data_IF_419557653891
#
_entry.id   IF_419557653891
#
_cell.length_a   1.000
_cell.length_b   1.000
_cell.length_c   1.000
_cell.angle_alpha   90.00
_cell.angle_beta   90.00
_cell.angle_gamma   90.00
#
_symmetry.space_group_name_H-M   'P 1'
#
loop_
_entity.id
_entity.type
_entity.pdbx_description
1 polymer ?
#
# COMPACT_ATOMS: atom_id res chain seq x y z
N UNK A 1 71.57 -1.78 -1.15
CA UNK A 1 72.63 -0.98 -0.57
C UNK A 1 72.15 0.34 -0.66
N UNK A 2 71.84 1.41 0.44
CA UNK A 2 72.54 2.01 1.83
C UNK A 2 73.19 3.58 0.81
N UNK A 3 72.50 4.39 0.72
CA UNK A 3 73.40 5.57 1.64
C UNK A 3 72.24 6.48 1.96
N UNK A 4 72.72 6.50 3.29
CA UNK A 4 72.48 8.09 3.51
C UNK A 4 73.21 9.09 3.93
N UNK A 5 73.09 10.95 3.56
CA UNK A 5 73.39 11.44 3.63
C UNK A 5 73.00 12.52 4.48
N UNK A 6 73.19 13.11 5.72
CA UNK A 6 74.38 13.56 6.38
C UNK A 6 73.68 15.26 6.83
N UNK A 7 73.29 15.77 8.19
CA UNK A 7 73.71 16.44 8.90
C UNK A 7 74.19 17.59 8.79
N UNK A 8 73.00 18.60 9.43
CA UNK A 8 73.78 19.94 10.19
C UNK A 8 73.21 20.13 11.54
N UNK A 9 73.98 20.32 12.66
CA UNK A 9 73.06 20.69 13.87
C UNK A 9 73.32 22.09 14.84
N UNK A 10 72.64 22.83 14.76
CA UNK A 10 73.12 23.73 16.26
C UNK A 10 72.13 24.22 16.99
N UNK A 11 72.20 23.53 18.32
CA UNK A 11 72.21 24.12 19.79
C UNK A 11 71.78 25.37 19.84
N UNK A 12 71.72 25.75 21.14
CA UNK A 12 70.66 25.46 22.28
C UNK A 12 70.37 26.83 22.85
N UNK A 13 69.39 26.89 23.94
CA UNK A 13 69.61 27.57 25.28
C UNK A 13 67.77 28.86 25.02
N UNK A 14 66.89 27.72 25.75
CA UNK A 14 66.13 28.73 26.73
C UNK A 14 65.81 29.68 26.98
N UNK A 15 64.34 29.98 26.79
CA UNK A 15 63.29 30.62 27.51
C UNK A 15 61.69 30.64 27.96
N UNK A 16 61.51 30.51 29.07
CA UNK A 16 60.41 29.61 29.63
C UNK A 16 59.56 31.83 29.66
N UNK A 17 58.18 31.42 28.45
CA UNK A 17 57.42 33.15 28.86
C UNK A 17 56.32 32.48 28.79
N UNK A 18 55.29 32.22 30.20
CA UNK A 18 54.54 31.73 29.88
C UNK A 18 53.22 32.66 29.39
N UNK A 19 53.07 32.98 28.22
CA UNK A 19 52.10 33.65 28.38
C UNK A 19 50.68 33.23 27.60
N UNK A 20 49.71 33.07 28.58
CA UNK A 20 48.39 33.15 28.06
C UNK A 20 48.11 33.97 26.46
N UNK A 21 47.77 32.26 25.69
CA UNK A 21 46.90 32.63 24.86
C UNK A 21 45.30 32.26 24.87
N UNK A 22 44.88 33.51 24.83
CA UNK A 22 43.56 33.81 24.37
C UNK A 22 42.74 32.07 24.28
N UNK A 23 42.57 31.42 24.48
CA UNK A 23 41.82 30.25 23.94
C UNK A 23 40.64 30.71 23.27
N UNK A 24 40.70 31.44 22.15
CA UNK A 24 38.72 31.78 20.93
C UNK A 24 37.86 30.86 20.85
N UNK A 25 36.74 30.57 22.07
CA UNK A 25 35.80 29.64 21.81
C UNK A 25 36.00 29.04 20.54
N UNK A 26 35.88 27.91 20.41
CA UNK A 26 35.41 27.27 19.13
C UNK A 26 34.20 27.97 18.39
N UNK A 27 34.68 28.33 17.70
CA UNK A 27 33.59 29.04 16.59
C UNK A 27 32.15 27.99 16.88
N UNK A 28 31.28 28.45 17.60
CA UNK A 28 30.10 27.56 17.52
C UNK A 28 29.79 27.59 15.95
N UNK A 29 29.82 25.99 15.62
CA UNK A 29 29.80 25.91 14.13
C UNK A 29 27.82 26.11 14.25
N UNK A 30 27.26 27.30 14.18
CA UNK A 30 25.99 27.23 14.06
C UNK A 30 25.72 26.24 12.75
N UNK A 31 24.50 25.23 12.98
CA UNK A 31 23.78 24.88 11.77
C UNK A 31 23.43 24.64 11.49
N UNK A 32 24.11 24.24 10.39
CA UNK A 32 24.06 24.49 8.81
C UNK A 32 22.39 24.61 8.61
N UNK A 33 21.98 26.05 8.39
CA UNK A 33 20.81 26.42 7.73
C UNK A 33 20.22 25.12 7.18
N UNK A 34 18.72 24.87 7.65
CA UNK A 34 17.79 23.97 6.32
C UNK A 34 18.52 23.93 5.02
N UNK A 35 18.72 23.25 4.22
CA UNK A 35 19.12 23.58 2.63
C UNK A 35 17.57 23.35 2.41
N UNK A 36 16.66 24.29 1.95
CA UNK A 36 15.16 24.18 0.78
C UNK A 36 15.64 24.46 -0.36
N UNK A 37 14.89 23.89 -1.11
CA UNK A 37 14.79 23.65 -2.61
C UNK A 37 12.99 23.41 -3.21
N UNK A 38 13.09 24.55 -4.30
CA UNK A 38 11.68 24.21 -4.84
C UNK A 38 11.95 23.59 -6.05
N UNK A 39 10.85 22.54 -6.16
CA UNK A 39 10.64 21.34 -6.63
C UNK A 39 9.37 21.31 -7.64
N UNK A 40 9.77 22.01 -8.98
CA UNK A 40 8.64 22.17 -9.81
C UNK A 40 8.26 21.19 -10.87
N UNK A 41 7.01 21.16 -10.96
CA UNK A 41 6.63 19.82 -12.28
C UNK A 41 5.47 20.25 -13.14
N UNK A 42 5.77 19.55 -14.52
CA UNK A 42 5.26 20.26 -15.62
C UNK A 42 3.55 19.90 -15.39
N UNK A 43 2.71 19.27 -14.52
CA UNK A 43 1.76 19.94 -14.15
C UNK A 43 1.25 19.42 -12.97
N UNK A 44 0.18 19.22 -11.95
CA UNK A 44 -0.52 18.73 -11.04
C UNK A 44 -0.10 17.26 -10.87
N UNK A 45 -0.30 16.44 -9.76
CA UNK A 45 -0.14 15.09 -9.34
C UNK A 45 0.70 14.45 -8.85
N UNK A 46 -0.14 13.56 -8.10
CA UNK A 46 0.56 12.92 -6.76
C UNK A 46 1.84 12.58 -6.88
N UNK A 47 2.41 12.84 -6.45
CA UNK A 47 4.26 12.90 -6.00
C UNK A 47 4.97 12.82 -4.82
N UNK A 48 5.43 11.46 -4.76
CA UNK A 48 6.29 11.73 -3.02
C UNK A 48 7.74 11.73 -3.20
N UNK A 49 8.39 12.27 -1.83
CA UNK A 49 9.75 12.28 -2.08
C UNK A 49 10.36 11.95 -0.73
N UNK A 50 11.53 11.76 -0.46
CA UNK A 50 12.06 11.64 0.54
C UNK A 50 13.49 11.70 0.50
N UNK A 51 14.35 11.53 1.18
CA UNK A 51 15.84 12.11 1.56
C UNK A 51 16.47 10.55 1.95
N UNK A 52 17.45 10.83 1.50
CA UNK A 52 18.83 9.41 1.42
C UNK A 52 20.24 10.12 2.20
N UNK A 53 20.89 9.07 3.08
CA UNK A 53 22.16 9.77 3.54
C UNK A 53 23.04 9.31 2.71
N UNK A 54 24.50 9.45 2.84
CA UNK A 54 25.82 8.83 1.68
C UNK A 54 25.69 7.37 2.06
N UNK A 55 25.01 6.74 2.91
CA UNK A 55 25.10 4.94 2.94
C UNK A 55 23.81 4.71 2.10
N UNK A 56 22.45 5.37 1.79
CA UNK A 56 21.52 5.14 1.26
C UNK A 56 20.28 4.87 1.85
N UNK A 57 20.61 5.54 3.59
CA UNK A 57 19.49 4.89 4.43
C UNK A 57 18.41 6.26 4.49
N UNK A 58 17.07 6.29 4.76
CA UNK A 58 16.32 7.63 4.80
C UNK A 58 16.38 7.98 6.14
N UNK A 59 16.52 9.40 5.56
CA UNK A 59 16.78 10.30 6.79
C UNK A 59 15.21 11.01 6.95
N UNK A 60 14.41 11.20 6.27
CA UNK A 60 12.75 11.45 6.51
C UNK A 60 11.86 10.71 5.87
N UNK A 61 11.12 10.92 6.55
CA UNK A 61 9.25 9.79 5.99
C UNK A 61 9.50 10.45 4.71
N UNK A 62 8.31 9.41 3.88
CA UNK A 62 8.38 9.80 2.42
C UNK A 62 7.10 11.31 2.36
N UNK A 63 7.56 11.80 2.00
CA UNK A 63 6.39 13.15 2.17
C UNK A 63 5.67 13.22 1.00
N UNK A 64 4.61 13.81 0.28
CA UNK A 64 3.86 13.98 -0.98
C UNK A 64 3.44 15.45 -1.19
N UNK A 65 3.02 16.13 -2.60
CA UNK A 65 2.30 16.80 -2.77
C UNK A 65 1.29 16.06 -3.97
N UNK A 66 0.54 17.20 -4.29
CA UNK A 66 -0.62 17.20 -5.49
C UNK A 66 -0.46 18.71 -6.31
N UNK A 67 0.71 18.95 -6.03
CA UNK A 67 0.41 20.32 -6.41
C UNK A 67 1.42 20.56 -7.55
N UNK A 68 1.59 21.51 -8.94
CA UNK A 68 2.73 21.54 -9.69
C UNK A 68 4.30 22.08 -8.97
N UNK A 69 4.08 22.74 -7.77
CA UNK A 69 5.06 23.02 -7.53
C UNK A 69 5.23 22.36 -5.70
N UNK A 70 6.45 22.61 -5.09
CA UNK A 70 6.77 22.11 -3.27
C UNK A 70 8.06 22.51 -2.94
N UNK A 71 8.28 23.13 -1.97
CA UNK A 71 9.33 23.64 -1.28
C UNK A 71 9.67 22.07 -0.25
N UNK A 72 10.99 21.63 -0.28
CA UNK A 72 11.73 20.77 0.18
C UNK A 72 12.58 20.68 1.38
N UNK A 73 12.83 20.65 2.14
CA UNK A 73 13.82 21.07 3.03
C UNK A 73 14.30 19.61 3.42
N UNK A 74 15.64 19.66 2.94
CA UNK A 74 16.64 18.23 3.31
C UNK A 74 17.55 18.64 4.67
N UNK A 75 16.82 17.58 5.03
CA UNK A 75 17.77 17.39 6.49
C UNK A 75 19.00 17.35 6.50
N UNK A 76 20.14 17.77 7.33
CA UNK A 76 21.57 17.16 7.72
C UNK A 76 21.79 16.33 7.03
N UNK A 77 23.06 16.00 6.40
CA UNK A 77 23.19 14.66 5.89
C UNK A 77 23.11 14.07 4.58
N UNK A 78 21.83 14.91 4.18
CA UNK A 78 20.92 14.38 3.13
C UNK A 78 22.03 14.41 2.08
N UNK A 79 22.30 13.38 1.34
CA UNK A 79 23.07 13.12 -0.08
C UNK A 79 22.68 12.50 -1.35
N UNK A 80 21.40 12.29 -0.85
CA UNK A 80 19.82 12.18 -2.04
C UNK A 80 19.00 12.84 -1.71
N UNK A 81 17.60 13.36 -2.95
CA UNK A 81 16.66 12.91 -2.88
C UNK A 81 15.91 12.44 -4.15
N UNK A 82 15.50 11.67 -3.35
CA UNK A 82 14.35 10.90 -4.85
C UNK A 82 13.18 11.35 -4.58
N UNK A 83 12.40 11.38 -5.90
CA UNK A 83 11.25 12.09 -6.39
C UNK A 83 10.81 10.86 -6.91
N UNK A 84 9.24 10.19 -6.68
CA UNK A 84 8.46 9.05 -6.99
C UNK A 84 7.12 9.91 -7.68
N UNK A 85 7.03 9.54 -9.09
CA UNK A 85 5.69 10.49 -9.61
C UNK A 85 4.53 8.84 -9.73
N UNK A 86 3.69 9.08 -9.10
CA UNK A 86 2.56 8.15 -9.22
C UNK A 86 1.89 7.84 -10.40
N UNK A 87 1.90 9.07 -11.04
CA UNK A 87 1.09 8.71 -12.37
C UNK A 87 1.60 7.49 -13.04
N UNK A 88 3.27 7.87 -13.38
CA UNK A 88 3.81 7.23 -14.37
C UNK A 88 4.54 5.96 -13.68
N UNK A 89 4.51 6.41 -12.33
CA UNK A 89 5.74 5.03 -11.60
C UNK A 89 7.41 5.28 -11.97
N UNK A 90 7.61 6.51 -12.60
CA UNK A 90 9.26 6.86 -12.50
C UNK A 90 9.70 7.47 -11.31
N UNK A 91 10.72 7.27 -10.57
CA UNK A 91 11.84 7.85 -10.16
C UNK A 91 13.21 8.70 -10.59
N UNK A 92 13.42 9.77 -9.70
CA UNK A 92 14.65 10.61 -10.43
C UNK A 92 15.35 10.56 -8.88
N UNK A 93 16.50 10.02 -8.97
CA UNK A 93 17.68 10.65 -8.07
C UNK A 93 17.97 12.08 -7.78
N UNK A 94 18.41 12.93 -7.09
CA UNK A 94 19.22 13.97 -7.35
C UNK A 94 20.08 14.19 -5.75
N UNK A 95 21.06 14.73 -6.49
CA UNK A 95 22.32 14.61 -5.55
C UNK A 95 22.08 16.31 -4.97
N UNK A 96 21.70 16.04 -3.49
CA UNK A 96 21.53 17.14 -2.76
C UNK A 96 22.56 18.08 -2.55
N UNK A 97 24.21 17.71 -3.02
CA UNK A 97 24.74 18.84 -3.09
C UNK A 97 25.10 19.73 -4.74
N UNK A 98 24.12 18.95 -5.66
CA UNK A 98 24.24 19.57 -6.96
C UNK A 98 22.54 20.25 -7.00
N UNK A 99 21.75 20.49 -5.66
CA UNK A 99 20.20 20.76 -6.19
C UNK A 99 20.47 22.67 -6.33
N UNK A 100 19.69 23.24 -7.06
CA UNK A 100 19.30 24.35 -7.23
C UNK A 100 18.55 25.09 -5.87
N UNK A 101 18.28 26.25 -5.70
CA UNK A 101 16.93 26.75 -5.01
C UNK A 101 16.08 26.36 -5.81
N UNK A 102 15.53 26.52 -7.19
CA UNK A 102 14.87 26.01 -7.95
C UNK A 102 15.11 24.50 -8.84
N UNK A 103 14.45 23.47 -8.94
CA UNK A 103 14.64 22.56 -9.28
C UNK A 103 13.34 21.65 -10.18
N UNK A 104 13.42 22.00 -11.46
CA UNK A 104 12.31 21.82 -12.42
C UNK A 104 12.91 19.92 -13.01
N UNK A 105 11.48 19.26 -12.62
CA UNK A 105 11.23 17.91 -12.71
C UNK A 105 10.74 17.46 -13.64
N UNK A 106 11.15 17.36 -15.42
CA UNK A 106 10.33 17.36 -16.56
C UNK A 106 10.79 15.61 -16.86
N UNK A 107 10.27 15.18 -17.96
CA UNK A 107 10.43 13.87 -18.36
C UNK A 107 11.59 13.55 -18.55
N UNK A 108 12.80 14.42 -19.23
CA UNK A 108 14.34 14.03 -19.32
C UNK A 108 14.51 13.86 -18.22
N UNK A 109 14.26 14.64 -16.87
CA UNK A 109 15.14 14.08 -15.49
C UNK A 109 14.88 12.50 -15.04
N UNK A 110 13.34 12.08 -15.25
CA UNK A 110 13.71 10.23 -14.66
C UNK A 110 14.91 9.72 -14.97
N UNK A 111 15.11 9.14 -14.05
CA UNK A 111 16.23 8.45 -14.22
C UNK A 111 16.28 6.85 -13.87
N UNK A 112 15.09 6.50 -13.02
CA UNK A 112 14.60 4.90 -12.81
C UNK A 112 13.18 4.76 -13.21
N UNK A 113 12.64 3.27 -13.21
CA UNK A 113 11.76 3.00 -13.21
C UNK A 113 11.17 2.37 -11.09
N UNK A 114 9.74 2.94 -10.80
CA UNK A 114 10.27 2.36 -9.53
C UNK A 114 10.00 0.87 -9.11
N UNK A 115 9.26 0.21 -10.10
CA UNK A 115 9.14 -1.22 -10.19
C UNK A 115 9.29 -1.58 -11.49
N UNK A 116 10.05 -2.79 -11.94
CA UNK A 116 9.89 -3.65 -12.76
C UNK A 116 9.47 -4.93 -12.28
N UNK A 117 8.99 -5.52 -13.13
CA UNK A 117 8.35 -6.91 -13.01
C UNK A 117 8.84 -8.08 -13.48
N UNK A 118 8.90 -9.16 -13.32
CA UNK A 118 10.16 -10.54 -14.09
C UNK A 118 8.65 -11.10 -14.13
N UNK A 119 8.76 -12.09 -14.87
CA UNK A 119 7.56 -13.40 -14.86
C UNK A 119 9.20 -14.57 -15.53
N UNK A 120 8.98 -15.33 -14.63
CA UNK A 120 9.59 -16.33 -14.37
C UNK A 120 9.49 -17.62 -15.61
N UNK A 121 9.32 -18.17 -16.32
CA UNK A 121 8.49 -19.44 -16.96
C UNK A 121 9.41 -20.25 -17.48
N UNK A 122 8.62 -21.62 -17.19
CA UNK A 122 9.58 -23.09 -17.86
C UNK A 122 8.35 -23.72 -18.35
N UNK A 123 8.97 -24.19 -19.58
CA UNK A 123 7.37 -24.54 -20.28
C UNK A 123 5.85 -24.32 -19.82
N UNK A 124 5.95 -22.90 -20.09
CA UNK A 124 4.52 -22.20 -19.99
C UNK A 124 3.94 -22.12 -18.42
N UNK A 125 4.88 -23.26 -17.24
CA UNK A 125 4.63 -22.86 -16.10
C UNK A 125 5.58 -21.89 -14.95
N UNK A 126 5.16 -21.24 -14.44
CA UNK A 126 6.01 -20.44 -13.18
C UNK A 126 7.37 -21.38 -12.53
N UNK A 127 8.55 -20.62 -12.53
CA UNK A 127 9.38 -20.93 -12.03
C UNK A 127 9.96 -21.11 -11.17
N UNK A 128 10.00 -22.57 -9.82
CA UNK A 128 9.77 -22.69 -8.70
C UNK A 128 11.19 -21.87 -7.74
N UNK A 129 12.07 -21.78 -8.23
CA UNK A 129 13.31 -20.93 -8.03
C UNK A 129 14.28 -20.44 -9.13
N UNK A 130 15.04 -19.52 -8.63
CA UNK A 130 16.54 -19.14 -9.91
C UNK A 130 16.96 -17.78 -8.81
N UNK A 131 17.74 -17.04 -9.57
CA UNK A 131 18.79 -16.78 -9.40
C UNK A 131 18.26 -15.36 -10.37
N UNK A 132 17.67 -14.04 -10.10
CA UNK A 132 17.37 -13.08 -11.18
C UNK A 132 17.98 -11.77 -11.07
N UNK A 133 18.76 -11.55 -12.36
CA UNK A 133 20.00 -10.42 -12.34
C UNK A 133 19.48 -9.52 -13.13
N UNK A 134 19.35 -7.82 -12.70
CA UNK A 134 18.87 -6.99 -13.72
C UNK A 134 20.24 -6.15 -13.60
N UNK A 135 20.52 -6.31 -14.97
CA UNK A 135 22.35 -5.37 -15.16
C UNK A 135 22.21 -4.01 -16.22
N UNK A 136 22.38 -2.88 -15.51
CA UNK A 136 22.15 -1.62 -16.19
C UNK A 136 23.06 -1.49 -17.53
N UNK A 137 22.90 -0.26 -18.06
CA UNK A 137 23.50 0.56 -19.22
C UNK A 137 25.31 0.21 -18.36
N UNK A 138 24.93 0.62 -17.26
CA UNK A 138 26.52 1.11 -16.88
C UNK A 138 26.76 -0.12 -15.60
N UNK A 139 26.69 -1.42 -16.28
CA UNK A 139 27.30 -2.66 -15.44
C UNK A 139 26.72 -2.70 -14.02
N UNK A 140 25.61 -1.82 -13.24
CA UNK A 140 25.64 -2.35 -12.18
C UNK A 140 24.69 -3.32 -12.35
N UNK A 141 24.58 -4.07 -11.08
CA UNK A 141 23.40 -5.33 -11.14
C UNK A 141 22.70 -5.22 -10.10
N UNK A 142 21.38 -5.20 -10.13
CA UNK A 142 20.35 -5.63 -9.08
C UNK A 142 20.19 -7.09 -8.99
N UNK A 143 20.57 -7.96 -7.86
CA UNK A 143 20.15 -9.56 -7.95
C UNK A 143 19.18 -9.53 -6.55
N UNK A 144 18.81 -10.75 -7.03
CA UNK A 144 16.94 -11.28 -6.33
C UNK A 144 16.97 -12.70 -6.57
N UNK A 145 17.02 -13.33 -5.54
CA UNK A 145 16.54 -14.73 -5.39
C UNK A 145 15.21 -14.90 -5.58
N UNK A 146 14.25 -15.86 -6.45
CA UNK A 146 13.32 -16.23 -6.71
C UNK A 146 12.66 -17.10 -5.37
N UNK A 147 11.50 -16.78 -4.76
CA UNK A 147 11.39 -17.92 -4.09
C UNK A 147 10.02 -18.96 -4.47
N UNK A 148 10.12 -19.91 -4.09
CA UNK A 148 9.06 -21.06 -4.34
C UNK A 148 7.14 -20.53 -4.12
N UNK A 149 7.13 -19.45 -3.15
CA UNK A 149 6.39 -18.82 -2.75
C UNK A 149 5.96 -17.86 -3.36
N UNK A 150 6.75 -16.96 -4.37
CA UNK A 150 6.96 -15.83 -5.15
C UNK A 150 6.05 -16.34 -6.42
N UNK A 151 5.37 -17.71 -7.20
CA UNK A 151 4.76 -17.98 -7.93
C UNK A 151 5.52 -17.50 -9.49
N UNK A 152 7.09 -17.67 -9.89
CA UNK A 152 7.61 -17.34 -10.92
C UNK A 152 7.78 -15.94 -10.96
N UNK A 153 7.44 -15.14 -10.01
CA UNK A 153 7.22 -12.90 -10.64
C UNK A 153 8.08 -12.98 -9.24
N UNK A 154 8.99 -11.80 -9.57
CA UNK A 154 9.65 -11.33 -9.18
C UNK A 154 9.88 -9.54 -9.08
N UNK A 155 9.77 -8.60 -8.45
CA UNK A 155 10.16 -7.48 -8.59
C UNK A 155 11.29 -6.94 -8.22
N UNK A 156 11.63 -5.88 -8.88
CA UNK A 156 12.79 -4.37 -9.09
C UNK A 156 12.77 -3.91 -8.51
N UNK A 157 12.86 -3.46 -8.10
CA UNK A 157 13.00 -1.94 -7.53
C UNK A 157 14.45 -0.84 -7.69
N UNK A 158 13.41 0.69 -8.17
CA UNK A 158 14.59 1.73 -8.26
C UNK A 158 15.33 0.79 -9.62
N UNK A 159 14.99 0.66 -10.65
CA UNK A 159 15.48 0.32 -11.52
C UNK A 159 15.83 1.18 -12.95
N UNK A 160 17.09 1.76 -13.39
CA UNK A 160 17.70 2.48 -13.85
C UNK A 160 16.54 2.63 -15.79
N UNK A 161 16.54 3.75 -15.99
CA UNK A 161 15.86 3.59 -17.15
C UNK A 161 17.02 3.40 -18.17
N UNK A 162 16.33 3.50 -19.63
CA UNK A 162 17.62 2.74 -20.27
C UNK A 162 18.05 1.40 -20.87
N UNK A 163 18.54 1.06 -21.47
CA UNK A 163 19.18 -0.45 -22.02
C UNK A 163 19.63 -1.83 -20.73
N UNK A 164 18.48 -2.42 -19.94
CA UNK A 164 19.35 -3.36 -19.17
C UNK A 164 18.93 -4.79 -19.83
N UNK A 165 19.72 -5.50 -19.23
CA UNK A 165 19.85 -6.95 -19.75
C UNK A 165 19.65 -7.98 -18.07
N UNK A 166 18.47 -8.40 -18.39
CA UNK A 166 17.74 -9.84 -17.05
C UNK A 166 18.37 -10.66 -17.73
N UNK A 167 19.22 -11.46 -16.50
CA UNK A 167 19.95 -12.63 -16.68
C UNK A 167 19.28 -13.36 -15.59
N UNK A 168 18.50 -14.96 -15.82
CA UNK A 168 17.65 -16.18 -15.16
C UNK A 168 18.63 -17.04 -14.94
N UNK A 169 19.32 -17.34 -13.94
CA UNK A 169 19.83 -18.63 -13.35
C UNK A 169 19.35 -19.88 -12.67
N UNK A 170 18.70 -21.10 -12.98
CA UNK A 170 18.40 -21.87 -12.20
C UNK A 170 19.68 -23.14 -11.93
N UNK A 171 20.04 -23.77 -10.80
CA UNK A 171 20.78 -24.20 -10.97
C UNK A 171 22.42 -23.65 -11.45
N UNK A 172 23.38 -24.91 -11.54
CA UNK A 172 24.80 -24.57 -12.90
C UNK A 172 24.56 -24.19 -13.82
N UNK A 173 23.50 -24.95 -14.52
CA UNK A 173 23.76 -25.28 -15.90
C UNK A 173 22.46 -24.14 -16.79
N UNK A 174 21.53 -24.20 -16.70
CA UNK A 174 20.29 -23.51 -16.76
C UNK A 174 20.03 -21.67 -16.56
N UNK A 175 20.12 -20.99 -17.89
CA UNK A 175 20.33 -19.68 -17.96
C UNK A 175 19.71 -19.01 -18.92
N UNK A 176 18.74 -18.43 -18.56
CA UNK A 176 18.37 -17.30 -19.19
C UNK A 176 18.52 -15.95 -19.61
N UNK A 177 18.79 -15.11 -20.58
CA UNK A 177 18.95 -13.51 -20.82
C UNK A 177 18.10 -13.24 -21.47
N UNK A 178 17.73 -12.04 -21.29
CA UNK A 178 17.09 -11.02 -22.19
C UNK A 178 16.92 -9.27 -22.16
N UNK A 179 17.64 -8.79 -23.29
CA UNK A 179 18.04 -7.40 -23.42
C UNK A 179 16.52 -6.53 -23.52
N UNK A 180 16.12 -5.50 -22.43
CA UNK A 180 14.72 -4.67 -23.01
C UNK A 180 15.63 -3.35 -22.75
N UNK A 181 14.71 -2.02 -23.11
CA UNK A 181 15.05 -0.88 -22.67
C UNK A 181 13.81 -0.45 -22.27
N UNK A 182 14.01 -0.15 -21.13
CA UNK A 182 12.83 0.86 -19.80
C UNK A 182 13.10 2.24 -20.26
N UNK A 183 11.45 2.66 -20.93
CA UNK A 183 11.10 4.14 -21.00
C UNK A 183 10.47 4.57 -19.92
N UNK A 184 10.68 6.01 -19.60
CA UNK A 184 9.80 6.79 -18.77
C UNK A 184 8.38 6.72 -19.35
N UNK A 185 8.30 6.66 -20.83
CA UNK A 185 6.70 7.00 -21.48
C UNK A 185 6.63 5.50 -21.33
N UNK A 186 5.29 5.26 -20.65
CA UNK A 186 4.31 3.83 -20.80
C UNK A 186 3.22 4.29 -20.56
N UNK A 187 2.76 2.58 -21.04
CA UNK A 187 1.35 2.64 -20.84
C UNK A 187 0.76 2.39 -18.97
N UNK A 188 1.87 0.98 -18.70
CA UNK A 188 2.33 0.53 -17.40
C UNK A 188 3.07 1.26 -16.49
N UNK A 189 2.47 1.64 -15.75
CA UNK A 189 3.69 1.90 -13.74
C UNK A 189 4.38 0.89 -13.64
N UNK A 190 3.98 -0.30 -14.29
CA UNK A 190 5.05 -1.53 -13.73
C UNK A 190 5.08 -2.16 -15.15
N UNK A 191 6.07 -2.22 -15.65
CA UNK A 191 6.81 -3.15 -16.72
C UNK A 191 7.17 -4.58 -16.07
N UNK A 192 6.12 -5.37 -16.88
CA UNK A 192 6.11 -6.38 -16.73
C UNK A 192 7.32 -7.14 -17.79
N UNK A 193 7.76 -7.98 -17.59
CA UNK A 193 8.99 -8.85 -18.37
C UNK A 193 8.61 -10.16 -18.30
N UNK A 194 8.54 -10.80 -19.64
CA UNK A 194 8.71 -12.66 -19.11
C UNK A 194 10.16 -12.92 -19.85
N UNK A 195 10.19 -13.62 -18.73
CA UNK A 195 11.57 -14.47 -19.48
C UNK A 195 11.00 -15.74 -19.31
N UNK A 196 11.59 -16.95 -20.31
CA UNK A 196 11.48 -18.29 -20.34
C UNK A 196 12.96 -18.97 -19.98
N UNK A 197 13.22 -19.94 -19.15
CA UNK A 197 14.39 -20.82 -19.04
C UNK A 197 13.96 -21.91 -19.71
N UNK A 198 14.47 -22.62 -20.07
CA UNK A 198 14.49 -23.74 -21.10
C UNK A 198 15.31 -25.38 -20.59
N UNK A 199 15.08 -26.34 -20.17
CA UNK A 199 15.52 -27.37 -19.81
C UNK A 199 15.00 -28.16 -18.19
N UNK A 200 15.74 -28.29 -18.09
CA UNK A 200 15.35 -29.62 -16.86
C UNK A 200 15.16 -28.29 -15.82
N UNK A 201 14.09 -27.55 -15.00
CA UNK A 201 13.61 -26.82 -14.23
C UNK A 201 12.82 -26.86 -13.44
N UNK A 202 12.48 -26.78 -12.47
CA UNK A 202 11.63 -27.02 -11.12
C UNK A 202 10.26 -25.90 -11.79
N UNK A 203 9.47 -26.39 -11.77
CA UNK A 203 8.15 -25.65 -11.69
C UNK A 203 6.60 -25.66 -10.61
N UNK A 204 6.04 -24.46 -10.67
CA UNK A 204 4.62 -25.13 -9.97
C UNK A 204 3.75 -25.68 -10.38
N UNK A 205 3.00 -26.17 -9.90
CA UNK A 205 1.45 -26.82 -10.64
C UNK A 205 0.54 -25.70 -9.83
N UNK A 206 0.35 -24.66 -10.28
CA UNK A 206 -0.72 -23.72 -9.75
C UNK A 206 -1.50 -24.53 -10.04
N UNK A 207 -2.69 -24.46 -9.39
CA UNK A 207 -4.67 -25.01 -9.75
C UNK A 207 -4.88 -24.05 -10.57
N UNK A 208 -5.48 -24.69 -11.42
CA UNK A 208 -6.17 -23.52 -12.64
C UNK A 208 -7.05 -22.94 -11.52
N UNK A 209 -6.40 -21.11 -11.03
CA UNK A 209 -7.17 -20.54 -10.71
C UNK A 209 -8.54 -20.70 -11.15
N UNK A 210 -9.67 -21.14 -10.41
CA UNK A 210 -10.80 -20.95 -11.40
C UNK A 210 -11.25 -19.96 -12.04
N UNK A 211 -11.64 -19.91 -13.21
CA UNK A 211 -11.58 -18.72 -14.10
C UNK A 211 -12.90 -18.56 -13.92
N UNK A 212 -12.79 -17.48 -13.36
CA UNK A 212 -13.68 -16.17 -13.14
C UNK A 212 -13.82 -16.00 -15.15
N UNK A 213 -15.46 -16.31 -15.39
CA UNK A 213 -15.57 -16.54 -16.94
C UNK A 213 -15.19 -15.56 -17.16
N UNK A 214 -14.10 -15.20 -18.12
CA UNK A 214 -13.97 -13.89 -18.66
C UNK A 214 -14.53 -14.79 -20.09
N UNK A 215 -16.02 -14.07 -20.27
CA UNK A 215 -16.13 -14.51 -21.54
C UNK A 215 -15.32 -13.77 -22.69
N UNK A 216 -14.21 -14.46 -23.38
CA UNK A 216 -13.84 -14.19 -24.72
C UNK A 216 -15.16 -13.97 -26.04
N UNK A 217 -15.73 -13.30 -25.53
CA UNK A 217 -16.85 -13.05 -26.83
C UNK A 217 -15.88 -11.75 -27.62
N UNK A 218 -14.98 -11.86 -28.32
CA UNK A 218 -14.93 -11.68 -29.68
C UNK A 218 -15.77 -11.02 -30.47
N UNK A 219 -16.05 -9.68 -29.77
CA UNK A 219 -17.66 -8.94 -30.64
C UNK A 219 -16.81 -8.33 -32.41
N UNK A 220 -17.43 -9.42 -33.05
CA UNK A 220 -17.11 -8.85 -34.74
C UNK A 220 -17.40 -7.54 -34.49
N UNK A 221 -16.90 -6.40 -35.09
CA UNK A 221 -16.89 -4.95 -35.18
C UNK A 221 -18.25 -5.21 -36.04
N UNK A 222 -19.41 -4.95 -34.45
CA UNK A 222 -20.97 -5.03 -35.55
C UNK A 222 -21.15 -3.36 -35.19
N UNK A 223 -21.58 -3.55 -36.52
CA UNK A 223 -22.18 -1.66 -36.83
C UNK A 223 -23.05 -1.00 -36.07
N UNK A 224 -22.25 0.01 -35.48
CA UNK A 224 -23.01 0.80 -34.37
C UNK A 224 -24.36 0.74 -34.91
N UNK A 225 -25.12 0.24 -35.97
CA UNK A 225 -26.46 0.30 -36.21
C UNK A 225 -27.41 -0.62 -35.47
N UNK A 226 -26.26 -1.90 -35.49
CA UNK A 226 -27.13 -3.02 -34.56
C UNK A 226 -27.30 -2.99 -33.23
N UNK A 227 -26.52 -1.75 -32.63
CA UNK A 227 -26.50 -2.06 -31.05
C UNK A 227 -27.63 -0.82 -30.37
N UNK A 228 -27.89 -0.09 -31.42
CA UNK A 228 -28.79 0.92 -31.36
C UNK A 228 -30.41 0.62 -31.88
N UNK A 229 -30.40 -0.30 -32.63
CA UNK A 229 -31.82 -1.22 -32.73
C UNK A 229 -32.11 -2.03 -31.20
N UNK A 230 -31.18 -3.08 -31.38
CA UNK A 230 -31.23 -3.77 -29.47
C UNK A 230 -31.68 -2.65 -28.51
N UNK A 231 -30.96 -1.47 -28.71
CA UNK A 231 -31.33 -0.95 -27.59
C UNK A 231 -32.60 -0.05 -27.54
N UNK A 232 -33.16 0.35 -28.36
CA UNK A 232 -34.52 0.86 -28.93
C UNK A 232 -35.82 -0.60 -28.63
N UNK A 233 -35.03 -1.81 -29.51
CA UNK A 233 -35.92 -2.53 -29.34
C UNK A 233 -36.50 -3.22 -27.92
N UNK A 234 -34.91 -2.88 -26.99
CA UNK A 234 -35.27 -3.18 -25.51
C UNK A 234 -35.57 -2.40 -24.37
N UNK A 235 -35.65 -0.80 -24.88
CA UNK A 235 -36.46 0.08 -24.38
C UNK A 235 -38.09 0.00 -24.09
N UNK A 236 -38.45 -0.25 -25.68
CA UNK A 236 -39.74 -0.16 -25.77
C UNK A 236 -40.61 -1.54 -25.34
N UNK A 237 -39.94 -2.52 -24.83
CA UNK A 237 -39.73 -3.69 -23.97
C UNK A 237 -40.00 -3.25 -22.50
N UNK A 238 -39.29 -2.68 -22.40
CA UNK A 238 -38.87 -1.82 -20.74
C UNK A 238 -39.88 -1.32 -20.78
N UNK A 239 -40.41 -0.19 -21.45
CA UNK A 239 -41.79 0.88 -21.64
C UNK A 239 -43.14 -0.35 -21.29
N UNK A 240 -43.04 -1.28 -22.16
CA UNK A 240 -44.22 -1.81 -22.50
C UNK A 240 -44.82 -2.56 -21.21
N UNK A 241 -43.43 -2.81 -20.58
CA UNK A 241 -43.33 -3.65 -19.29
C UNK A 241 -43.80 -2.87 -17.82
N UNK A 242 -43.42 -1.94 -17.98
CA UNK A 242 -43.67 -0.80 -16.88
C UNK A 242 -44.99 -0.20 -16.90
N UNK A 243 -45.58 0.00 -18.51
CA UNK A 243 -47.10 0.43 -18.41
C UNK A 243 -48.22 -0.95 -17.91
N UNK A 244 -47.32 -2.08 -18.75
CA UNK A 244 -48.15 -3.19 -18.60
C UNK A 244 -48.10 -3.51 -16.93
N UNK A 245 -47.31 -3.10 -15.93
CA UNK A 245 -47.50 -2.88 -14.77
C UNK A 245 -47.81 -1.77 -14.17
N UNK A 246 -48.27 -0.49 -14.82
CA UNK A 246 -48.89 0.23 -14.27
C UNK A 246 -50.29 0.09 -14.28
N UNK A 247 -50.57 -0.78 -15.79
CA UNK A 247 -52.10 -1.49 -16.07
C UNK A 247 -52.50 -2.20 -15.12
N UNK A 248 -51.91 -3.30 -14.75
CA UNK A 248 -52.20 -4.46 -13.42
C UNK A 248 -52.35 -3.43 -11.86
N UNK A 249 -51.36 -2.67 -11.68
CA UNK A 249 -51.46 -2.44 -10.84
C UNK A 249 -53.06 -1.60 -9.91
N UNK A 250 -53.33 -0.64 -11.66
CA UNK A 250 -54.60 0.22 -11.77
C UNK A 250 -56.09 -0.88 -11.90
N UNK A 251 -55.30 -2.00 -12.39
CA UNK A 251 -56.86 -2.54 -12.33
C UNK A 251 -57.42 -3.83 -11.65
N UNK A 252 -56.18 -4.06 -10.66
CA UNK A 252 -57.10 -5.31 -9.88
C UNK A 252 -55.81 -5.29 -8.66
N UNK A 253 -56.34 -4.08 -7.52
CA UNK A 253 -55.62 -4.16 -6.70
C UNK A 253 -55.35 -5.42 -5.68
N UNK A 254 -56.35 -5.94 -5.56
CA UNK A 254 -56.76 -7.23 -4.98
C UNK A 254 -55.78 -8.60 -5.02
N UNK A 255 -55.44 -8.52 -6.76
CA UNK A 255 -54.46 -9.82 -6.94
C UNK A 255 -52.72 -9.38 -6.43
N UNK A 256 -52.73 -8.50 -6.36
CA UNK A 256 -51.37 -7.80 -5.88
C UNK A 256 -50.96 -8.49 -4.11
N UNK A 257 -51.83 -8.37 -3.68
CA UNK A 257 -52.15 -8.83 -1.84
C UNK A 257 -51.70 -10.34 -2.46
N UNK A 258 -52.68 -11.18 -2.74
CA UNK A 258 -52.20 -12.50 -2.72
C UNK A 258 -50.91 -12.74 -3.78
N UNK A 259 -50.52 -12.26 -4.37
CA UNK A 259 -48.77 -12.70 -5.42
C UNK A 259 -47.73 -12.13 -4.08
N UNK A 260 -47.91 -11.09 -3.20
CA UNK A 260 -47.06 -10.71 -2.48
C UNK A 260 -46.40 -11.71 -1.27
N UNK A 261 -48.39 -12.51 -0.38
CA UNK A 261 -48.30 -13.09 0.28
C UNK A 261 -47.68 -14.62 0.26
N UNK A 262 -47.60 -14.68 -1.03
CA UNK A 262 -47.08 -16.11 -2.20
C UNK A 262 -45.66 -16.10 -1.85
N UNK A 263 -44.83 -14.69 -1.75
CA UNK A 263 -43.43 -14.62 -1.70
C UNK A 263 -42.56 -14.11 -0.36
N UNK A 264 -43.56 -14.12 0.64
CA UNK A 264 -43.35 -14.27 2.23
C UNK A 264 -42.44 -12.48 2.58
N UNK A 265 -43.24 -11.77 1.59
CA UNK A 265 -42.59 -10.27 2.48
C UNK A 265 -44.37 -10.13 3.08
N UNK A 266 -44.20 -10.05 4.57
CA UNK A 266 -45.08 -9.38 5.24
C UNK A 266 -44.64 -7.94 5.67
N UNK A 267 -45.66 -7.04 5.37
CA UNK A 267 -45.28 -5.58 5.75
C UNK A 267 -45.93 -5.41 7.68
N UNK A 268 -44.96 -4.80 8.69
CA UNK A 268 -45.49 -5.13 9.71
C UNK A 268 -46.87 -3.93 9.64
N UNK A 269 -48.28 -4.65 10.02
CA UNK A 269 -48.98 -3.60 10.76
C UNK A 269 -48.95 -3.37 11.69
N UNK A 270 -48.78 -2.08 12.18
CA UNK A 270 -49.34 -2.03 14.15
C UNK A 270 -50.36 -2.13 14.35
N UNK A 271 -50.52 -3.07 15.11
CA UNK A 271 -51.51 -3.19 16.30
C UNK A 271 -51.20 -2.85 17.49
N UNK A 272 -52.20 -2.40 19.00
CA UNK A 272 -51.53 -2.60 20.30
C UNK A 272 -52.38 -3.79 20.69
N UNK A 273 -51.25 -4.20 22.48
CA UNK A 273 -52.18 -4.35 23.42
C UNK A 273 -52.23 -6.36 23.53
N UNK A 274 -51.40 -6.78 23.78
CA UNK A 274 -51.70 -7.37 25.11
C UNK A 274 -51.92 -8.64 25.41
N UNK A 275 -51.51 -9.41 26.19
CA UNK A 275 -51.47 -10.57 27.01
C UNK A 275 -52.03 -12.41 26.32
N UNK A 276 -51.16 -12.85 26.71
CA UNK A 276 -51.34 -13.82 27.64
C UNK A 276 -50.40 -15.57 26.92
N UNK A 277 -49.91 -16.16 27.03
CA UNK A 277 -49.29 -17.21 27.57
C UNK A 277 -49.57 -18.78 26.71
N UNK A 278 -48.55 -18.96 26.32
CA UNK A 278 -48.16 -20.57 26.96
C UNK A 278 -46.59 -21.51 26.26
N UNK A 279 -45.65 -21.25 26.88
CA UNK A 279 -44.59 -22.23 27.35
C UNK A 279 -44.30 -22.81 25.70
N UNK A 280 -42.87 -23.59 25.83
CA UNK A 280 -41.67 -23.44 26.27
C UNK A 280 -40.15 -24.33 25.17
N UNK A 281 -39.28 -23.85 25.16
CA UNK A 281 -38.14 -24.37 25.43
C UNK A 281 -36.84 -23.90 24.88
N UNK A 282 -35.94 -23.31 25.19
CA UNK A 282 -34.62 -24.13 25.57
C UNK A 282 -33.49 -23.23 26.84
N UNK A 283 -32.55 -23.89 27.11
CA UNK A 283 -31.79 -23.88 28.43
C UNK A 283 -30.71 -22.92 28.75
N UNK A 284 -30.81 -22.25 30.18
CA UNK A 284 -30.01 -21.72 30.83
C UNK A 284 -28.31 -22.02 30.98
N UNK A 285 -27.81 -20.89 31.27
CA UNK A 285 -26.51 -21.26 31.99
C UNK A 285 -26.26 -19.70 33.28
N UNK A 286 -25.31 -20.82 34.15
CA UNK A 286 -25.82 -20.46 35.61
C UNK A 286 -25.73 -19.24 36.27
N UNK A 287 -26.23 -18.75 37.44
CA UNK A 287 -26.54 -17.55 38.30
C UNK A 287 -25.03 -17.30 38.96
N UNK A 288 -24.98 -15.80 38.75
CA UNK A 288 -24.25 -14.81 39.72
C UNK A 288 -24.57 -13.72 40.59
N UNK A 289 -23.92 -13.86 41.77
CA UNK A 289 -24.68 -13.38 43.27
C UNK A 289 -24.98 -11.89 43.24
N UNK A 290 -26.29 -11.97 43.85
CA UNK A 290 -26.29 -10.45 44.28
C UNK A 290 -25.71 -9.79 45.28
N UNK A 291 -26.07 -8.07 44.80
CA UNK A 291 -25.16 -7.20 45.63
C UNK A 291 -26.41 -6.20 46.52
N UNK A 292 -26.73 -6.10 47.93
CA UNK A 292 -27.44 -5.21 48.65
C UNK A 292 -27.44 -3.36 48.19
N UNK A 293 -28.82 -3.40 48.16
CA UNK A 293 -28.84 -1.32 47.44
C UNK A 293 -28.55 -0.52 48.62
N UNK A 294 -28.29 0.50 47.87
CA UNK A 294 -27.97 1.48 48.04
C UNK A 294 -29.53 2.76 47.85
N UNK A 295 -30.37 2.32 49.16
CA UNK A 295 -31.02 3.57 49.33
C UNK A 295 -30.32 4.74 50.19
N UNK A 296 -30.43 5.82 50.52
CA UNK A 296 -31.23 6.75 49.79
C UNK A 296 -30.44 8.47 50.29
N UNK A 297 -31.18 9.54 49.70
CA UNK A 297 -32.17 10.13 49.01
C UNK A 297 -31.31 11.91 48.95
N UNK A 298 -32.14 12.56 48.00
CA UNK A 298 -32.43 13.56 48.12
C UNK A 298 -32.28 14.59 46.41
N UNK A 299 -33.26 14.19 45.81
CA UNK A 299 -34.47 15.23 44.85
C UNK A 299 -33.35 16.37 44.77
N UNK A 300 -33.14 16.90 43.40
CA UNK A 300 -33.78 17.03 41.83
C UNK A 300 -34.37 18.78 42.14
N UNK A 301 -34.61 19.20 40.87
CA UNK A 301 -34.57 18.71 39.24
C UNK A 301 -34.05 20.33 38.31
N UNK A 302 -33.58 19.98 37.42
CA UNK A 302 -33.65 20.92 35.83
C UNK A 302 -33.40 20.29 35.18
N UNK A 303 -34.39 19.92 34.01
CA UNK A 303 -33.60 19.58 32.24
C UNK A 303 -32.29 19.31 32.17
N UNK A 304 -32.33 18.00 31.35
CA UNK A 304 -33.53 17.87 30.35
C UNK A 304 -32.88 16.73 29.39
N UNK A 305 -33.24 15.57 28.61
CA UNK A 305 -33.20 14.98 27.50
C UNK A 305 -32.18 13.91 27.74
N UNK A 306 -32.50 12.29 28.59
CA UNK A 306 -32.41 11.37 26.86
C UNK A 306 -31.06 10.68 26.77
N UNK A 307 -31.11 9.44 27.53
CA UNK A 307 -30.19 8.29 27.72
C UNK A 307 -30.59 7.72 25.87
N UNK A 308 -29.98 7.89 25.11
CA UNK A 308 -29.44 6.41 24.13
C UNK A 308 -28.20 6.69 23.25
N UNK A 309 -26.64 6.81 23.82
CA UNK A 309 -25.75 7.02 23.31
C UNK A 309 -25.77 5.52 22.68
N UNK A 310 -26.25 5.47 21.28
CA UNK A 310 -25.66 4.90 19.93
C UNK A 310 -24.10 5.44 19.69
N UNK A 311 -23.34 4.18 19.96
CA UNK A 311 -22.06 4.73 19.19
C UNK A 311 -21.73 5.33 18.31
N UNK A 312 -21.99 6.35 18.02
CA UNK A 312 -21.54 6.75 16.44
C UNK A 312 -20.14 6.84 16.20
N UNK A 313 -19.65 5.42 15.75
CA UNK A 313 -18.27 5.33 15.04
C UNK A 313 -18.31 6.95 14.68
N UNK A 314 -17.23 8.04 15.11
CA UNK A 314 -17.29 9.11 14.31
C UNK A 314 -16.81 8.94 13.08
N UNK A 315 -16.94 8.62 11.88
CA UNK A 315 -15.97 9.01 10.70
C UNK A 315 -14.88 10.33 11.14
N UNK A 316 -13.96 9.11 11.72
CA UNK A 316 -12.53 9.25 12.04
C UNK A 316 -11.53 8.82 11.19
N UNK A 317 -9.88 9.22 11.19
CA UNK A 317 -9.44 8.21 10.50
C UNK A 317 -9.07 7.13 11.25
N UNK A 318 -8.74 5.92 10.92
CA UNK A 318 -8.75 4.37 11.45
C UNK A 318 -8.20 4.58 12.85
N UNK A 319 -8.09 4.26 14.21
CA UNK A 319 -7.36 4.85 15.36
C UNK A 319 -6.47 3.33 15.21
N UNK A 320 -7.17 2.08 15.22
CA UNK A 320 -6.46 1.05 15.30
C UNK A 320 -6.80 0.08 14.39
N UNK A 321 -5.73 -1.42 14.53
CA UNK A 321 -6.08 -2.74 13.77
C UNK A 321 -6.23 -3.57 14.99
N UNK A 322 -7.36 -4.09 15.19
CA UNK A 322 -7.72 -5.36 16.29
C UNK A 322 -7.38 -6.43 15.42
N UNK A 323 -6.57 -7.22 15.43
CA UNK A 323 -7.00 -8.78 15.22
C UNK A 323 -7.88 -9.45 15.66
N UNK A 324 -8.80 -10.33 14.85
CA UNK A 324 -10.08 -11.18 14.83
C UNK A 324 -9.86 -12.54 14.45
N UNK A 325 -8.45 -13.14 13.46
CA UNK A 325 -7.75 -14.18 13.51
C UNK A 325 -6.45 -14.42 13.25
N UNK A 326 -5.92 -15.13 12.52
CA UNK A 326 -4.66 -15.69 12.79
C UNK A 326 -3.79 -15.57 14.38
N UNK A 327 -2.02 -15.78 13.92
CA UNK A 327 -1.37 -16.13 15.05
C UNK A 327 -1.42 -14.72 16.12
N UNK A 328 -1.76 -13.12 15.37
CA UNK A 328 -2.18 -12.19 16.39
C UNK A 328 -3.76 -12.11 16.83
N UNK A 329 -4.28 -13.16 17.07
CA UNK A 329 -6.30 -12.70 17.36
C UNK A 329 -6.29 -12.62 18.67
N UNK A 330 -6.69 -11.51 19.38
CA UNK A 330 -7.22 -10.59 20.12
C UNK A 330 -6.43 -9.73 20.21
N UNK A 331 -5.06 -9.73 19.61
CA UNK A 331 -4.32 -8.58 20.08
C UNK A 331 -4.64 -7.44 19.24
N UNK A 332 -4.77 -5.93 19.82
CA UNK A 332 -4.70 -4.39 19.27
C UNK A 332 -2.67 -3.80 18.99
N UNK A 333 -3.25 -2.99 17.69
CA UNK A 333 -1.99 -2.16 16.86
C UNK A 333 -2.59 -0.76 16.83
N UNK A 334 -2.15 -0.39 17.90
CA UNK A 334 -2.45 1.60 17.51
C UNK A 334 -1.87 2.15 16.49
N UNK A 335 -2.91 2.87 15.44
CA UNK A 335 -2.38 3.42 14.44
C UNK A 335 -1.64 5.33 14.83
N UNK A 336 -0.64 5.29 15.47
CA UNK A 336 -0.18 6.39 16.27
C UNK A 336 0.65 7.27 15.64
N UNK A 337 1.12 6.34 14.01
CA UNK A 337 1.97 7.82 13.17
C UNK A 337 1.19 7.89 11.94
N UNK A 338 2.15 8.85 10.87
CA UNK A 338 1.57 9.26 10.05
C UNK A 338 1.79 8.57 9.05
N UNK A 339 3.31 7.51 9.14
CA UNK A 339 3.21 6.53 8.29
C UNK A 339 3.57 5.54 9.24
N UNK A 340 3.14 4.22 9.42
CA UNK A 340 3.43 2.89 9.58
C UNK A 340 3.50 1.58 8.93
N UNK A 341 4.58 1.31 8.75
CA UNK A 341 5.15 -0.13 8.11
C UNK A 341 4.32 -1.20 8.96
N UNK A 342 4.07 -2.38 8.00
CA UNK A 342 3.63 -3.23 8.35
C UNK A 342 4.56 -4.87 7.60
N UNK A 343 4.83 -5.87 8.43
CA UNK A 343 5.64 -6.87 7.91
C UNK A 343 5.62 -7.56 8.52
N UNK A 344 6.45 -8.96 8.47
CA UNK A 344 7.22 -10.11 9.13
C UNK A 344 8.45 -9.50 9.98
N UNK A 345 9.70 -8.74 8.97
CA UNK A 345 10.72 -8.39 9.81
C UNK A 345 10.28 -7.52 11.41
N UNK A 346 10.51 -7.80 12.05
CA UNK A 346 10.31 -7.06 13.38
C UNK A 346 10.65 -5.70 13.54
N UNK A 347 11.73 -4.91 12.46
CA UNK A 347 11.69 -3.44 12.72
C UNK A 347 10.74 -2.58 12.71
N UNK A 348 9.15 -3.48 11.84
CA UNK A 348 8.79 -2.69 11.46
C UNK A 348 7.60 -2.54 12.54
N UNK A 349 6.68 -1.04 12.08
CA UNK A 349 6.33 -0.67 13.18
C UNK A 349 4.54 -1.63 13.56
N UNK A 350 4.32 -2.12 12.58
CA UNK A 350 3.06 -3.63 13.19
C UNK A 350 4.34 -4.98 12.70
N UNK A 351 4.99 -5.45 13.31
CA UNK A 351 5.70 -6.42 13.08
C UNK A 351 4.42 -8.07 13.42
N UNK A 352 4.54 -8.74 12.42
CA UNK A 352 3.61 -10.39 12.43
C UNK A 352 4.71 -10.92 11.98
N UNK A 353 5.32 -10.77 12.86
CA UNK A 353 6.92 -11.89 12.84
C UNK A 353 6.13 -13.61 12.75
N UNK A 354 5.45 -13.82 13.38
CA UNK A 354 5.16 -15.34 13.41
C UNK A 354 3.92 -15.13 12.54
N UNK A 355 3.58 -14.75 11.53
CA UNK A 355 2.37 -14.80 10.17
C UNK A 355 3.68 -14.83 8.90
N UNK A 356 3.52 -16.49 8.91
CA UNK A 356 4.36 -16.49 7.73
C UNK A 356 3.68 -15.88 5.81
N UNK A 357 2.70 -16.16 6.71
CA UNK A 357 2.29 -15.61 5.33
C UNK A 357 2.14 -13.88 5.06
N UNK A 358 2.44 -13.12 5.88
CA UNK A 358 3.41 -11.94 5.74
C UNK A 358 4.67 -12.08 5.28
N UNK A 359 4.66 -11.56 3.97
CA UNK A 359 5.63 -10.59 3.56
C UNK A 359 6.72 -9.61 4.44
N UNK A 360 8.28 -10.12 4.20
CA UNK A 360 9.35 -9.25 5.17
C UNK A 360 8.99 -7.58 5.27
N UNK A 361 8.98 -7.26 4.16
CA UNK A 361 7.75 -5.86 4.16
C UNK A 361 6.52 -6.38 3.50
N UNK A 362 5.43 -5.80 3.85
CA UNK A 362 4.18 -6.12 3.19
C UNK A 362 3.74 -5.15 3.01
N UNK A 363 3.27 -4.48 3.39
CA UNK A 363 2.54 -2.99 3.39
C UNK A 363 2.81 -1.90 4.42
N UNK A 364 2.21 -0.75 4.01
CA UNK A 364 2.39 0.43 4.57
C UNK A 364 0.77 0.84 4.93
N UNK A 365 0.79 1.33 5.77
CA UNK A 365 -0.56 2.71 5.83
C UNK A 365 0.10 4.17 6.48
N UNK A 366 -0.45 4.42 5.84
CA UNK A 366 -0.20 6.22 5.25
C UNK A 366 -1.87 7.02 6.57
N UNK A 367 -1.44 7.95 7.03
CA UNK A 367 -2.65 8.96 7.43
C UNK A 367 -2.50 10.12 6.27
N UNK A 368 -3.13 11.01 5.92
CA UNK A 368 -3.10 11.79 5.31
C UNK A 368 -4.32 12.90 5.56
N UNK A 369 -4.15 13.63 6.38
CA UNK A 369 -5.78 14.46 7.16
C UNK A 369 -6.32 13.36 8.10
N UNK A 370 -7.78 13.52 7.36
CA UNK A 370 -8.86 12.43 8.09
C UNK A 370 -8.97 11.63 7.64
N UNK A 371 -8.19 11.01 6.63
CA UNK A 371 -7.82 9.59 5.71
C UNK A 371 -6.87 8.64 6.04
N UNK A 372 -7.25 7.65 5.95
CA UNK A 372 -5.81 7.07 6.65
C UNK A 372 -6.03 5.59 5.53
N UNK A 373 -5.10 5.32 4.91
CA UNK A 373 -5.19 4.97 3.50
C UNK A 373 -3.69 3.57 3.96
N UNK A 374 -4.63 2.19 3.12
CA UNK A 374 -3.03 1.04 2.90
C UNK A 374 -2.65 1.13 1.53
N UNK A 375 -1.12 0.86 1.43
CA UNK A 375 -1.03 0.26 0.14
C UNK A 375 0.20 -1.11 0.43
N UNK A 376 0.17 -1.51 -1.12
CA UNK A 376 0.35 -3.10 -0.50
C UNK A 376 2.17 -2.78 -1.13
N UNK A 377 2.96 -2.98 -0.43
CA UNK A 377 4.52 -3.22 -0.57
C UNK A 377 4.64 -3.98 -1.46
N UNK A 378 4.22 -4.68 -2.43
CA UNK A 378 4.55 -5.75 -2.82
C UNK A 378 4.41 -7.05 -2.45
N UNK A 379 3.62 -7.15 -1.57
CA UNK A 379 3.81 -8.54 -0.77
C UNK A 379 3.47 -9.62 -1.38
N UNK A 380 3.90 -10.97 -0.97
CA UNK A 380 3.88 -12.12 -1.72
C UNK A 380 2.38 -12.40 -2.03
N UNK A 381 1.59 -12.71 -0.93
CA UNK A 381 0.33 -13.27 -0.87
C UNK A 381 -1.16 -11.92 -0.93
N UNK A 382 -0.28 -10.74 -1.29
CA UNK A 382 -1.72 -9.52 -1.45
C UNK A 382 -1.87 -9.24 0.17
N UNK A 383 -2.45 -8.13 0.20
CA UNK A 383 -2.93 -7.19 0.90
C UNK A 383 -4.55 -6.63 0.27
N UNK A 384 -5.42 -7.28 1.15
CA UNK A 384 -7.15 -7.16 1.06
C UNK A 384 -7.81 -6.69 2.31
N UNK A 385 -8.55 -5.80 1.45
CA UNK A 385 -9.47 -4.73 1.79
C UNK A 385 -10.97 -5.62 2.11
N UNK A 386 -11.52 -5.30 2.93
CA UNK A 386 -13.26 -6.65 2.78
C UNK A 386 -13.42 -7.39 2.20
N UNK A 387 -12.00 -8.39 1.57
CA UNK A 387 -11.96 -9.66 0.89
C UNK A 387 -11.74 -9.10 -1.02
N UNK A 388 -11.22 -8.05 -1.04
CA UNK A 388 -10.55 -7.00 -2.51
C UNK A 388 -8.99 -6.98 -1.88
N UNK A 389 -8.64 -7.72 -3.23
CA UNK A 389 -7.11 -7.57 -2.94
C UNK A 389 -6.82 -5.76 -3.25
N UNK A 390 -6.02 -5.27 -2.69
CA UNK A 390 -5.50 -3.87 -2.76
C UNK A 390 -4.52 -3.86 -3.83
N UNK A 391 -4.60 -3.13 -4.85
CA UNK A 391 -3.78 -2.99 -6.01
C UNK A 391 -3.37 -1.50 -6.40
N UNK A 392 -3.74 -0.35 -5.31
CA UNK A 392 -3.07 1.14 -5.30
C UNK A 392 -3.44 1.56 -3.67
N UNK A 393 -3.63 2.44 -3.33
CA UNK A 393 -3.59 3.33 -2.04
C UNK A 393 -5.20 2.91 -1.64
N UNK A 394 -5.56 2.50 -0.83
CA UNK A 394 -6.94 2.36 -0.37
C UNK A 394 -7.25 3.06 0.46
N UNK A 395 -9.01 3.68 0.81
CA UNK A 395 -9.17 3.96 1.86
C UNK A 395 -9.19 2.99 2.66
N UNK A 396 -8.74 2.73 4.53
CA UNK A 396 -9.40 2.13 5.53
C UNK A 396 -10.24 3.30 6.25
N UNK A 397 -11.03 2.28 6.45
CA UNK A 397 -12.29 3.18 7.35
C UNK A 397 -12.75 2.06 8.62
N UNK A 398 -13.14 2.72 9.40
CA UNK A 398 -13.75 2.36 10.71
C UNK A 398 -14.58 1.15 10.29
N UNK A 399 -14.68 -0.36 10.92
CA UNK A 399 -15.28 -1.43 9.78
C UNK A 399 -14.72 -2.31 9.30
N UNK A 400 -13.82 -1.64 8.54
CA UNK A 400 -13.24 -2.53 7.24
C UNK A 400 -12.36 -3.87 7.95
N UNK A 401 -12.21 -4.83 7.26
CA UNK A 401 -11.64 -5.80 6.89
C UNK A 401 -10.41 -5.45 6.54
N UNK A 402 -9.23 -5.71 7.27
CA UNK A 402 -8.26 -5.56 6.52
C UNK A 402 -7.37 -7.16 6.93
N UNK A 403 -6.81 -8.16 5.36
CA UNK A 403 -6.32 -8.92 5.74
C UNK A 403 -4.74 -8.69 5.04
N UNK A 404 -4.01 -9.72 6.48
CA UNK A 404 -2.44 -10.01 5.61
C UNK A 404 -2.18 -11.43 5.69
N UNK A 405 -1.67 -12.00 5.35
CA UNK A 405 -1.56 -13.42 5.53
C UNK A 405 -2.43 -14.20 5.81
N UNK A 406 -2.22 -14.75 7.09
CA UNK A 406 -2.98 -15.77 7.49
C UNK A 406 -3.72 -14.68 9.06
N UNK A 407 -3.30 -13.60 9.14
CA UNK A 407 -4.21 -12.44 9.88
C UNK A 407 -5.07 -11.75 9.39
N UNK A 408 -6.02 -11.50 10.13
CA UNK A 408 -7.08 -10.86 9.94
C UNK A 408 -7.58 -9.96 10.40
N UNK A 409 -7.66 -8.21 10.52
CA UNK A 409 -7.61 -7.35 11.45
C UNK A 409 -9.10 -6.47 10.82
N UNK A 410 -9.93 -6.30 12.18
CA UNK A 410 -11.19 -5.27 11.77
C UNK A 410 -9.81 -3.57 12.16
N UNK A 411 -10.35 -2.72 11.31
CA UNK A 411 -9.99 -1.71 11.80
C UNK A 411 -11.11 -0.95 12.47
N UNK A 412 -10.77 0.03 13.43
CA UNK A 412 -11.87 0.82 14.34
C UNK A 412 -11.07 2.13 14.40
#
# INVERSE_FOLDING_TARGET
MRAVCTIALLGLLLGRGLAQGETKPPADQKPAAPRETTLSFTGEGERWWWTENAKGEPLSPPQKTSDASTVVKLPEGAAALWVYDAKTGNLVQLTAADLKEETEITGERWSHVARVQVNLLAQGKPVASAVVQITDAKGKTHTRVLEPSAEGILVFERVPLGKVSITARYGDDQKATQETTLKAEREARVPIIELALSGAVATLEIAPKTAEAQGDAETPAASRIGAIVMFIIALALAVGVILFLIRLATQKPQQLGEAMSKLGVELPQATPTGQGSAASTTPSAPPQPDLPPLESAGVDPTAGAGVAAASTVAAGPAARLVATQGPYAGQAFELTGDLMTIGREASHAIALVNDMGVSRTHAQIVRQGDQTLIEDLGSTNGTYVNGVRVSAPTPLKAGDTLQLGASLFRVE
#
